data_IF_968436638964
#
_entry.id   IF_968436638964
#
_cell.length_a   1.000
_cell.length_b   1.000
_cell.length_c   1.000
_cell.angle_alpha   90.00
_cell.angle_beta   90.00
_cell.angle_gamma   90.00
#
_symmetry.space_group_name_H-M   'P 1'
#
loop_
_entity.id
_entity.type
_entity.pdbx_description
1 polymer ?
#
# COMPACT_ATOMS: atom_id res chain seq x y z
N UNK A 1 3.26 1.25 10.08
CA UNK A 1 3.33 1.17 8.92
C UNK A 1 4.37 0.23 8.82
N UNK A 2 5.85 0.22 9.30
CA UNK A 2 6.84 -0.60 9.11
C UNK A 2 6.94 -1.95 8.56
N UNK A 3 5.88 -2.53 9.86
CA UNK A 3 5.16 -4.02 9.29
C UNK A 3 4.58 -4.20 8.44
N UNK A 4 4.45 -3.44 6.81
CA UNK A 4 4.16 -3.41 5.44
C UNK A 4 4.95 -3.50 4.96
N UNK A 5 6.05 -2.10 5.10
CA UNK A 5 7.31 -2.12 4.47
C UNK A 5 8.18 -3.66 4.42
N UNK A 6 8.46 -3.84 5.69
CA UNK A 6 9.40 -5.21 5.68
C UNK A 6 8.37 -6.55 5.59
N UNK A 7 7.18 -7.01 5.35
CA UNK A 7 6.53 -7.52 4.54
C UNK A 7 6.97 -7.22 2.74
N UNK A 8 6.47 -6.74 2.48
CA UNK A 8 6.54 -5.76 1.00
C UNK A 8 8.17 -6.78 0.72
N UNK A 9 8.90 -6.14 1.25
CA UNK A 9 10.39 -6.36 0.96
C UNK A 9 11.01 -7.83 1.28
N UNK A 10 10.58 -8.56 2.20
CA UNK A 10 10.69 -10.41 2.02
C UNK A 10 10.01 -10.99 0.79
N UNK A 11 8.35 -10.13 0.59
CA UNK A 11 7.65 -10.61 -0.51
C UNK A 11 8.78 -10.54 -2.04
N UNK A 12 9.62 -9.65 -2.03
CA UNK A 12 10.65 -9.10 -3.18
C UNK A 12 11.38 -9.81 -3.20
N UNK A 13 12.23 -10.54 -1.80
CA UNK A 13 13.27 -12.00 -1.68
C UNK A 13 12.40 -13.17 -1.87
N UNK A 14 11.52 -13.18 -2.28
CA UNK A 14 10.59 -14.34 -2.76
C UNK A 14 9.64 -15.45 -1.40
N UNK A 15 10.04 -14.73 0.16
CA UNK A 15 9.72 -15.38 0.96
C UNK A 15 8.42 -14.83 1.46
N UNK A 16 7.65 -16.03 2.42
CA UNK A 16 6.37 -15.61 2.45
C UNK A 16 6.48 -14.86 4.13
N UNK A 17 5.70 -14.29 4.23
CA UNK A 17 5.22 -14.02 5.72
C UNK A 17 3.37 -14.03 6.02
N UNK A 18 3.71 -14.00 7.35
CA UNK A 18 2.28 -14.19 8.11
C UNK A 18 2.11 -12.56 8.77
N UNK A 19 1.27 -11.75 9.60
CA UNK A 19 1.37 -11.01 10.56
C UNK A 19 0.49 -11.43 11.99
N UNK A 20 0.95 -12.08 12.60
CA UNK A 20 0.11 -12.57 13.77
C UNK A 20 -0.27 -11.53 15.06
N UNK A 21 -1.10 -11.73 16.17
CA UNK A 21 -1.47 -10.68 17.06
C UNK A 21 -1.74 -11.84 18.18
N UNK A 22 -0.81 -12.44 18.63
CA UNK A 22 -0.86 -13.30 19.94
C UNK A 22 -0.38 -12.18 21.15
N UNK A 23 -0.15 -10.86 21.02
CA UNK A 23 -0.01 -9.83 22.50
C UNK A 23 -1.84 -10.07 23.07
N UNK A 24 -1.75 -10.05 24.11
CA UNK A 24 -1.08 -9.73 25.41
C UNK A 24 -0.67 -10.84 25.91
N UNK A 25 -0.73 -12.18 25.37
CA UNK A 25 -0.81 -13.42 25.83
C UNK A 25 0.28 -14.40 26.06
N UNK A 26 1.29 -13.66 25.41
CA UNK A 26 3.25 -14.39 25.28
C UNK A 26 4.17 -12.98 25.60
N UNK A 27 3.25 -11.96 26.01
CA UNK A 27 4.01 -10.74 26.01
C UNK A 27 5.52 -11.07 27.51
N UNK A 28 4.57 -11.47 28.46
CA UNK A 28 5.43 -11.92 29.58
C UNK A 28 7.01 -12.55 29.61
N UNK A 29 6.53 -14.08 28.76
CA UNK A 29 7.59 -14.89 28.39
C UNK A 29 8.78 -14.47 27.41
N UNK A 30 8.37 -13.92 26.13
CA UNK A 30 8.96 -13.11 24.90
C UNK A 30 10.15 -11.65 26.41
N UNK A 31 9.46 -11.07 26.79
CA UNK A 31 10.21 -9.87 27.38
C UNK A 31 11.51 -10.47 28.28
N UNK A 32 11.11 -11.47 29.14
CA UNK A 32 11.74 -12.20 30.10
C UNK A 32 12.64 -13.12 29.27
N UNK A 33 12.54 -13.98 28.29
CA UNK A 33 13.19 -14.96 27.58
C UNK A 33 14.57 -14.32 26.75
N UNK A 34 14.32 -12.66 26.13
CA UNK A 34 15.45 -11.96 25.61
C UNK A 34 15.34 -10.69 26.10
N UNK A 35 15.54 -10.50 27.27
CA UNK A 35 15.35 -9.31 28.33
C UNK A 35 15.26 -7.90 27.72
N UNK A 36 13.88 -8.11 26.60
CA UNK A 36 13.02 -6.51 26.25
C UNK A 36 13.07 -6.01 27.38
N UNK A 37 13.30 -4.50 27.07
CA UNK A 37 13.45 -3.52 28.25
C UNK A 37 11.67 -3.05 28.53
N UNK A 38 11.13 -2.96 29.82
CA UNK A 38 10.13 -2.81 30.37
C UNK A 38 9.15 -1.39 29.35
N UNK A 39 9.54 -0.49 28.83
CA UNK A 39 8.65 0.69 28.19
C UNK A 39 8.75 0.11 26.52
N UNK A 40 8.80 -1.17 26.11
CA UNK A 40 8.86 -1.43 24.52
C UNK A 40 7.71 -2.17 25.02
N UNK A 41 6.79 -1.59 23.89
CA UNK A 41 5.22 -2.36 23.77
C UNK A 41 5.19 -3.06 22.54
N UNK A 42 5.10 -4.59 22.36
CA UNK A 42 5.14 -5.11 21.08
C UNK A 42 3.52 -5.54 20.32
N UNK A 43 3.19 -4.77 19.56
CA UNK A 43 2.21 -4.51 18.67
C UNK A 43 1.48 -6.02 18.13
N UNK A 44 2.54 -6.75 17.15
CA UNK A 44 2.46 -7.73 16.43
C UNK A 44 3.70 -8.42 16.27
N UNK A 45 3.48 -9.86 15.68
CA UNK A 45 4.67 -10.52 15.53
C UNK A 45 4.42 -11.35 13.52
N UNK A 46 5.48 -10.45 13.02
CA UNK A 46 6.04 -11.05 11.85
C UNK A 46 6.58 -12.25 11.48
N UNK A 47 6.04 -13.55 11.22
CA UNK A 47 6.28 -14.64 10.79
C UNK A 47 6.83 -14.41 9.23
N UNK A 48 7.74 -15.28 9.15
CA UNK A 48 8.42 -15.29 7.76
C UNK A 48 9.06 -16.80 7.41
N UNK A 49 9.96 -17.12 6.04
CA UNK A 49 10.50 -18.14 5.89
C UNK A 49 9.79 -18.64 4.21
N UNK A 50 10.48 -19.54 4.24
CA UNK A 50 10.30 -20.02 2.50
C UNK A 50 8.44 -20.16 2.54
N UNK A 51 8.15 -20.19 0.95
CA UNK A 51 6.74 -20.30 0.81
C UNK A 51 6.10 -21.55 0.67
N UNK A 52 5.04 -22.08 1.64
CA UNK A 52 4.46 -22.98 1.84
C UNK A 52 3.82 -24.00 1.13
N UNK A 53 3.28 -22.31 -0.21
CA UNK A 53 2.07 -22.77 -1.07
C UNK A 53 1.66 -21.44 -1.16
N UNK A 54 0.48 -21.48 -2.21
CA UNK A 54 0.58 -20.19 -2.68
C UNK A 54 -0.19 -19.79 -2.00
N UNK A 55 -0.63 -18.55 -1.44
CA UNK A 55 -2.14 -17.97 -1.11
C UNK A 55 -3.21 -18.18 -1.42
N UNK A 56 -4.52 -18.39 -0.42
CA UNK A 56 -5.47 -18.21 -0.77
C UNK A 56 -6.43 -16.78 -1.52
N UNK A 57 -7.14 -16.95 -2.41
CA UNK A 57 -7.82 -16.20 -3.15
C UNK A 57 -8.23 -14.89 -2.03
N UNK A 58 -8.38 -13.81 -2.58
CA UNK A 58 -8.94 -12.48 -1.69
C UNK A 58 -9.73 -11.70 -2.33
N UNK A 59 -10.61 -11.68 -2.09
CA UNK A 59 -11.92 -11.06 -2.11
C UNK A 59 -12.08 -9.57 -1.73
N UNK A 60 -12.39 -8.73 -2.43
CA UNK A 60 -12.42 -7.27 -2.37
C UNK A 60 -13.97 -6.86 -2.70
N UNK A 61 -14.15 -5.66 -1.76
CA UNK A 61 -15.67 -4.58 -2.21
C UNK A 61 -15.23 -4.26 -3.44
N UNK A 62 -16.37 -3.43 -4.03
CA UNK A 62 -16.51 -3.13 -5.04
C UNK A 62 -15.90 -1.56 -4.90
N UNK A 63 -15.39 -1.13 -6.12
CA UNK A 63 -14.28 0.00 -5.86
C UNK A 63 -14.89 1.36 -5.74
N UNK A 64 -16.22 1.25 -6.10
CA UNK A 64 -17.28 2.48 -5.78
C UNK A 64 -17.75 2.84 -4.36
N UNK A 65 -17.11 1.49 -3.97
CA UNK A 65 -17.80 1.78 -2.12
C UNK A 65 -16.51 2.43 -1.53
N UNK A 66 -15.43 2.34 -2.06
CA UNK A 66 -13.80 2.47 -1.70
C UNK A 66 -13.01 3.67 -2.05
N UNK A 67 -13.40 4.12 -2.78
CA UNK A 67 -13.08 5.32 -3.59
C UNK A 67 -14.23 6.08 -4.56
N UNK A 68 -14.10 7.31 -4.19
CA UNK A 68 -15.13 8.65 -4.38
C UNK A 68 -13.89 9.44 -5.39
N UNK A 69 -14.02 9.53 -6.52
CA UNK A 69 -13.62 10.46 -7.59
C UNK A 69 -14.36 11.69 -7.64
N UNK A 70 -13.91 13.03 -7.03
CA UNK A 70 -15.01 14.05 -7.49
C UNK A 70 -14.91 15.01 -8.65
N UNK A 71 -13.71 14.56 -9.41
CA UNK A 71 -13.21 14.77 -10.55
C UNK A 71 -13.76 14.65 -11.70
N UNK A 72 -14.08 14.55 -12.86
CA UNK A 72 -14.33 13.64 -14.24
C UNK A 72 -13.27 13.33 -14.18
N UNK A 73 -13.04 12.20 -14.65
CA UNK A 73 -12.64 11.20 -15.35
C UNK A 73 -12.09 11.37 -16.87
N UNK A 74 -11.01 12.78 -17.56
CA UNK A 74 -10.59 12.57 -18.62
C UNK A 74 -10.69 11.43 -19.32
N UNK A 75 -11.81 10.69 -19.76
CA UNK A 75 -11.21 9.62 -21.17
C UNK A 75 -10.31 10.22 -21.94
N UNK A 76 -9.29 10.05 -21.94
CA UNK A 76 -7.88 9.93 -22.72
C UNK A 76 -8.53 9.70 -24.29
N UNK A 77 -9.23 9.82 -25.23
CA UNK A 77 -9.45 8.50 -26.18
C UNK A 77 -8.17 8.80 -27.44
N UNK A 78 -7.69 7.86 -27.03
CA UNK A 78 -6.39 7.78 -27.97
C UNK A 78 -7.54 7.78 -29.89
N UNK A 79 -7.11 9.06 -30.06
CA UNK A 79 -8.17 8.75 -31.73
C UNK A 79 -7.18 8.64 -32.39
N UNK A 80 -7.41 7.38 -33.37
CA UNK A 80 -6.70 6.78 -34.36
C UNK A 80 -6.86 7.03 -35.18
N UNK A 81 -5.40 7.97 -35.98
CA UNK A 81 -5.04 8.60 -37.09
C UNK A 81 -3.94 8.79 -37.72
N UNK A 82 -3.48 7.59 -38.60
CA UNK A 82 -2.12 7.45 -38.95
C UNK A 82 -0.86 8.51 -39.13
N UNK A 83 -0.01 8.20 -38.99
CA UNK A 83 1.56 8.56 -39.01
C UNK A 83 1.27 9.82 -40.17
N UNK A 84 1.11 10.39 -40.57
CA UNK A 84 2.10 11.77 -41.37
C UNK A 84 2.49 12.51 -40.71
N UNK A 85 3.57 13.16 -40.96
CA UNK A 85 5.09 13.97 -40.84
C UNK A 85 4.33 15.08 -40.08
N UNK A 86 5.13 15.86 -38.75
CA UNK A 86 4.48 16.91 -38.11
C UNK A 86 5.28 18.35 -38.57
N UNK A 87 4.59 19.78 -38.90
CA UNK A 87 5.22 21.30 -38.14
C UNK A 87 5.59 20.94 -36.97
N UNK A 88 6.84 22.00 -36.56
CA UNK A 88 7.39 22.09 -35.43
C UNK A 88 6.42 23.09 -34.54
N UNK A 89 6.11 22.48 -33.49
CA UNK A 89 5.58 23.17 -32.25
C UNK A 89 5.68 24.76 -31.68
N UNK A 90 4.28 25.35 -31.87
CA UNK A 90 4.13 26.51 -30.88
C UNK A 90 4.38 26.47 -29.54
N UNK A 91 4.69 27.30 -28.67
CA UNK A 91 5.50 27.05 -27.78
C UNK A 91 3.42 27.06 -26.42
N UNK A 92 4.16 25.94 -25.69
CA UNK A 92 2.98 25.01 -25.14
C UNK A 92 2.52 26.16 -23.93
N UNK A 93 0.98 26.16 -22.91
CA UNK A 93 0.91 26.73 -22.18
C UNK A 93 1.55 25.71 -20.60
N UNK A 94 2.22 26.96 -19.83
CA UNK A 94 2.31 26.02 -19.16
C UNK A 94 1.12 25.01 -18.10
N UNK A 95 1.47 23.93 -17.52
CA UNK A 95 1.15 22.75 -16.73
C UNK A 95 -0.07 23.15 -15.43
N UNK A 96 -0.95 23.46 -15.92
CA UNK A 96 -1.94 23.56 -14.89
C UNK A 96 -1.61 22.75 -13.46
N UNK A 97 -0.54 22.71 -12.58
CA UNK A 97 -0.62 21.78 -11.17
C UNK A 97 -1.69 21.50 -10.46
N UNK A 98 -2.19 20.49 -11.02
CA UNK A 98 -3.51 20.30 -10.32
C UNK A 98 -2.80 19.17 -9.13
N UNK A 99 -2.65 19.65 -7.83
CA UNK A 99 -2.52 19.71 -6.28
C UNK A 99 -3.71 18.85 -5.61
N UNK A 100 -3.23 17.02 -6.55
CA UNK A 100 -3.66 16.16 -5.84
C UNK A 100 -3.97 16.07 -4.20
N UNK A 101 -5.46 16.86 -3.64
CA UNK A 101 -5.42 16.83 -1.88
C UNK A 101 -5.76 15.40 -1.55
N UNK A 102 -5.38 14.70 -0.85
CA UNK A 102 -5.40 13.87 -0.13
C UNK A 102 -6.05 13.85 1.27
N UNK A 103 -7.12 14.38 1.17
CA UNK A 103 -8.00 14.05 2.47
C UNK A 103 -7.96 12.96 3.43
N UNK A 104 -6.93 12.89 4.12
CA UNK A 104 -7.08 11.54 5.12
C UNK A 104 -8.20 11.79 5.89
N UNK A 105 -9.21 11.15 6.33
CA UNK A 105 -10.41 11.32 7.50
C UNK A 105 -9.81 11.16 8.91
N UNK A 106 -9.66 12.38 9.30
CA UNK A 106 -9.28 12.28 10.95
C UNK A 106 -10.35 11.65 11.42
N UNK A 107 -10.11 10.34 12.41
CA UNK A 107 -10.76 9.70 13.46
C UNK A 107 -11.37 10.67 14.77
N UNK A 108 -12.91 10.34 14.52
CA UNK A 108 -13.88 11.46 16.18
C UNK A 108 -12.96 11.16 17.17
N UNK A 109 -13.04 12.53 17.98
CA UNK A 109 -12.50 12.30 19.32
C UNK A 109 -13.39 11.89 20.16
#
# INVERSE_FOLDING_TARGET
MQQWFLWTSLELEGLGANLQHCNPLIDEKVAKGWDIPAGWKRNAQLVFGGRGGEPDEKTFKPIEERVKSHAPILHATTRGGGLKAEPEPEPEPEPEVTRLIVDVPQPPT
#
